data_IF_939750102722
#
_entry.id   IF_939750102722
#
_cell.length_a   1.000
_cell.length_b   1.000
_cell.length_c   1.000
_cell.angle_alpha   90.00
_cell.angle_beta   90.00
_cell.angle_gamma   90.00
#
_symmetry.space_group_name_H-M   'P 1'
#
loop_
_entity.id
_entity.type
_entity.pdbx_description
1 polymer ?
#
# COMPACT_ATOMS: atom_id res chain seq x y z
N UNK A 1 7.64 22.96 10.80
CA UNK A 1 9.18 22.27 10.22
C UNK A 1 8.88 21.18 10.06
N UNK A 2 8.98 19.78 9.24
CA UNK A 2 8.82 18.84 9.57
C UNK A 2 10.16 17.53 9.67
N UNK A 3 10.13 17.05 11.18
CA UNK A 3 10.81 16.86 11.76
C UNK A 3 9.86 15.07 11.57
N UNK A 4 10.95 14.09 9.70
CA UNK A 4 10.16 12.86 9.73
C UNK A 4 10.90 11.83 10.38
N UNK A 5 10.21 10.70 10.80
CA UNK A 5 11.19 9.10 10.79
C UNK A 5 10.18 8.37 9.69
N UNK A 6 11.06 7.77 9.01
CA UNK A 6 10.53 6.46 8.15
C UNK A 6 10.76 5.26 8.44
N UNK A 7 10.02 4.17 8.92
CA UNK A 7 10.38 2.92 9.48
C UNK A 7 9.57 2.11 8.15
N UNK A 8 11.37 1.20 7.55
CA UNK A 8 11.28 0.39 6.15
C UNK A 8 12.00 1.18 5.33
N UNK A 9 12.52 0.13 4.45
CA UNK A 9 13.94 0.49 3.53
C UNK A 9 13.54 -0.01 2.12
N UNK A 10 12.55 -0.92 1.86
CA UNK A 10 12.06 -1.56 0.51
C UNK A 10 11.50 -0.53 -0.45
N UNK A 11 11.08 -1.14 -1.42
CA UNK A 11 10.85 -0.22 -2.87
C UNK A 11 9.63 0.79 -2.62
N UNK A 12 8.77 0.91 -1.73
CA UNK A 12 7.64 1.80 -1.44
C UNK A 12 8.52 2.87 -0.62
N UNK A 13 9.25 2.55 0.66
CA UNK A 13 10.38 3.20 1.18
C UNK A 13 11.33 3.89 0.22
N UNK A 14 11.60 3.58 -0.90
CA UNK A 14 12.69 3.70 -1.96
C UNK A 14 12.36 4.94 -2.22
N UNK A 15 11.17 4.68 -2.58
CA UNK A 15 10.19 5.99 -3.65
C UNK A 15 9.72 7.28 -2.41
N UNK A 16 9.10 7.28 -1.49
CA UNK A 16 8.65 8.00 -0.18
C UNK A 16 9.57 9.23 0.41
N UNK A 17 11.45 8.11 0.30
CA UNK A 17 12.39 9.22 0.79
C UNK A 17 12.90 9.60 -0.63
N UNK A 18 12.92 9.17 -1.60
CA UNK A 18 13.15 10.21 -2.93
C UNK A 18 12.28 11.48 -3.17
N UNK A 19 10.93 11.10 -2.34
CA UNK A 19 10.28 12.78 -2.78
C UNK A 19 10.63 12.97 -1.04
N UNK A 20 10.89 12.41 -0.36
CA UNK A 20 11.34 13.68 0.82
C UNK A 20 12.22 14.50 0.65
N UNK A 21 13.17 13.96 -0.07
CA UNK A 21 14.15 14.89 -0.48
C UNK A 21 13.97 15.96 -1.22
N UNK A 22 13.48 15.62 -2.19
CA UNK A 22 12.93 16.55 -3.13
C UNK A 22 12.14 17.83 -2.80
N UNK A 23 11.45 17.32 -1.62
CA UNK A 23 10.70 18.59 -0.55
C UNK A 23 11.17 18.74 0.39
N UNK A 24 12.73 18.78 0.06
CA UNK A 24 13.15 19.44 2.24
C UNK A 24 12.66 20.97 2.39
N UNK A 25 11.97 21.77 1.98
CA UNK A 25 11.02 22.95 2.30
C UNK A 25 9.63 22.46 3.26
N UNK A 26 9.53 21.16 3.08
CA UNK A 26 8.13 20.33 3.98
C UNK A 26 9.19 19.94 4.98
N UNK A 27 10.02 18.80 4.51
CA UNK A 27 10.61 17.76 5.44
C UNK A 27 12.09 18.33 5.62
N UNK A 28 12.36 19.03 7.15
CA UNK A 28 13.61 20.08 6.97
C UNK A 28 14.74 18.70 8.10
N UNK A 29 13.78 17.67 8.57
CA UNK A 29 15.06 16.33 9.37
C UNK A 29 14.15 15.27 8.76
N UNK A 30 15.31 14.01 8.20
CA UNK A 30 15.08 13.19 7.95
C UNK A 30 15.65 11.69 8.31
N UNK A 31 14.87 10.82 9.05
CA UNK A 31 15.61 9.44 9.38
C UNK A 31 15.38 8.69 8.66
N UNK A 32 15.74 7.42 8.27
CA UNK A 32 15.13 6.03 7.86
C UNK A 32 15.75 5.16 8.83
N UNK A 33 15.13 3.83 9.11
CA UNK A 33 15.11 2.84 9.86
C UNK A 33 14.65 1.73 9.70
N UNK A 34 15.06 0.84 9.75
CA UNK A 34 14.95 -0.76 10.05
C UNK A 34 15.56 -1.77 10.33
N UNK A 35 15.09 -3.03 10.59
CA UNK A 35 15.92 -3.55 10.90
C UNK A 35 17.62 -4.30 10.63
N UNK A 36 17.70 -4.02 9.04
CA UNK A 36 18.65 -4.04 8.61
C UNK A 36 19.17 -2.30 8.23
N UNK A 37 19.86 -1.67 9.07
CA UNK A 37 20.93 -0.99 8.99
C UNK A 37 21.35 -0.17 7.67
N UNK A 38 22.16 -1.42 7.49
CA UNK A 38 22.86 -1.17 5.67
C UNK A 38 22.12 -0.92 5.00
N UNK A 39 20.55 -1.64 4.83
CA UNK A 39 19.75 -0.95 3.56
C UNK A 39 18.89 0.17 3.65
N UNK A 40 19.25 0.80 5.23
CA UNK A 40 18.72 2.25 4.87
C UNK A 40 20.05 2.98 4.34
N UNK A 41 21.10 2.61 4.47
CA UNK A 41 22.48 3.52 4.34
C UNK A 41 22.82 3.24 2.61
N UNK A 42 22.32 1.77 2.40
CA UNK A 42 22.37 1.94 0.70
C UNK A 42 21.03 2.64 0.01
N UNK A 43 20.14 3.11 0.38
CA UNK A 43 18.96 4.07 0.30
C UNK A 43 19.34 5.35 -0.18
N UNK A 44 20.48 6.15 1.14
CA UNK A 44 20.83 7.10 1.04
C UNK A 44 21.90 7.37 -0.08
N UNK A 45 23.09 6.26 -0.44
CA UNK A 45 23.91 6.40 -0.82
C UNK A 45 22.80 6.54 -2.26
N UNK A 46 21.94 5.46 -2.78
CA UNK A 46 21.57 5.62 -4.29
C UNK A 46 20.60 6.62 -4.22
N UNK A 47 20.07 8.08 -2.79
CA UNK A 47 19.50 9.44 -3.32
C UNK A 47 20.90 10.29 -3.77
N UNK A 48 21.93 10.00 -2.97
CA UNK A 48 23.09 10.76 -3.21
C UNK A 48 23.73 10.63 -4.73
N UNK A 49 23.66 9.09 -5.48
CA UNK A 49 24.23 8.96 -6.35
C UNK A 49 23.11 9.61 -7.97
N UNK A 50 22.07 9.95 -7.26
CA UNK A 50 20.75 10.40 -8.20
C UNK A 50 21.14 12.26 -7.51
N UNK A 51 22.15 12.51 -7.14
CA UNK A 51 22.86 14.02 -7.43
C UNK A 51 21.77 15.12 -6.07
N UNK A 52 21.34 14.03 -5.45
CA UNK A 52 20.17 14.94 -3.97
C UNK A 52 21.04 15.04 -2.80
N UNK A 53 21.50 16.11 -2.41
CA UNK A 53 22.15 16.38 -1.49
C UNK A 53 21.33 16.85 -0.12
N UNK A 54 20.82 15.36 0.48
CA UNK A 54 20.06 15.57 1.75
C UNK A 54 20.71 15.46 3.32
N UNK A 55 20.94 15.83 4.29
CA UNK A 55 21.54 15.18 5.06
C UNK A 55 20.38 14.09 6.32
N UNK A 56 20.45 12.77 5.24
CA UNK A 56 19.79 12.00 6.11
C UNK A 56 20.62 10.94 7.15
N UNK A 57 19.64 10.82 8.25
CA UNK A 57 20.24 9.96 9.70
C UNK A 57 19.70 8.47 9.34
N UNK A 58 20.52 7.90 9.94
CA UNK A 58 20.14 6.12 9.20
C UNK A 58 20.13 5.73 10.62
N UNK A 59 19.16 4.47 10.82
CA UNK A 59 19.18 4.07 12.37
C UNK A 59 18.74 2.68 12.19
N UNK A 60 18.88 1.34 13.12
CA UNK A 60 18.69 -0.22 13.21
C UNK A 60 17.91 -0.04 14.30
N UNK A 61 16.19 -0.39 13.74
CA UNK A 61 15.22 -0.79 14.75
C UNK A 61 14.77 -2.28 14.62
N UNK A 62 14.26 -2.84 15.37
CA UNK A 62 13.28 -4.25 15.21
C UNK A 62 11.91 -3.42 15.24
N UNK A 63 10.82 -3.30 14.68
CA UNK A 63 9.59 -2.65 14.27
C UNK A 63 8.50 -3.61 14.99
N UNK A 64 8.66 -5.16 15.53
CA UNK A 64 8.30 -5.31 16.23
C UNK A 64 8.53 -5.63 17.85
N UNK A 65 9.19 -4.38 18.20
CA UNK A 65 10.01 -4.54 19.30
C UNK A 65 9.48 -3.12 20.05
N UNK A 66 8.43 -3.07 20.52
CA UNK A 66 8.21 -1.34 21.20
C UNK A 66 9.03 -0.84 21.88
N UNK A 67 10.21 -1.33 22.49
CA UNK A 67 10.88 -0.53 23.64
C UNK A 67 12.30 -0.13 22.91
N UNK A 68 12.83 -0.91 21.50
CA UNK A 68 13.40 -0.50 20.83
C UNK A 68 13.01 1.07 19.97
N UNK A 69 12.06 0.80 19.72
CA UNK A 69 11.44 2.02 18.92
C UNK A 69 11.20 3.17 19.61
N UNK A 70 10.65 3.09 20.71
CA UNK A 70 10.44 4.51 22.16
C UNK A 70 12.04 4.96 22.24
N UNK A 71 12.71 4.08 22.24
CA UNK A 71 14.36 4.46 22.67
C UNK A 71 14.56 5.54 21.20
N UNK A 72 15.04 5.14 19.92
CA UNK A 72 14.80 5.56 18.65
C UNK A 72 14.12 6.94 18.50
N UNK A 73 12.64 7.21 19.09
CA UNK A 73 11.83 8.35 18.86
C UNK A 73 11.79 9.05 19.93
N UNK A 74 12.45 9.13 21.21
CA UNK A 74 12.96 9.46 22.23
C UNK A 74 14.33 10.08 22.02
N UNK A 75 15.06 9.40 21.20
CA UNK A 75 16.25 10.12 20.87
C UNK A 75 15.83 11.02 19.51
N UNK A 76 15.41 10.92 18.55
CA UNK A 76 15.37 11.61 17.30
C UNK A 76 14.22 12.12 17.43
N UNK A 77 13.26 12.08 18.50
CA UNK A 77 11.99 13.06 18.60
C UNK A 77 11.06 13.69 17.06
N UNK A 78 10.68 12.93 16.60
CA UNK A 78 9.94 12.86 15.30
C UNK A 78 8.66 13.84 15.45
N UNK A 79 7.97 14.45 14.50
CA UNK A 79 7.11 14.61 14.59
C UNK A 79 5.57 14.08 14.08
N UNK A 80 6.04 13.31 13.21
CA UNK A 80 5.62 12.19 12.30
C UNK A 80 6.22 10.88 12.00
N UNK A 81 5.80 9.52 12.07
CA UNK A 81 6.53 8.22 11.98
C UNK A 81 5.77 7.80 10.82
N UNK A 82 6.31 7.58 9.61
CA UNK A 82 5.88 6.95 8.55
C UNK A 82 6.28 5.51 8.59
N UNK A 83 5.14 4.88 8.71
CA UNK A 83 5.48 3.29 8.51
C UNK A 83 5.60 2.45 7.41
N UNK A 84 6.20 2.53 7.13
CA UNK A 84 6.37 1.59 5.46
C UNK A 84 7.23 0.15 5.76
N UNK A 85 7.15 -0.41 7.01
CA UNK A 85 7.38 -1.58 7.20
C UNK A 85 6.19 -2.71 6.62
N UNK A 86 6.22 -3.88 7.38
CA UNK A 86 5.40 -4.46 6.79
C UNK A 86 4.01 -4.45 7.76
N UNK A 87 2.93 -4.88 7.49
CA UNK A 87 1.41 -4.38 8.13
C UNK A 87 1.37 -5.20 9.76
N UNK A 88 2.21 -6.39 9.94
CA UNK A 88 2.58 -6.80 11.41
C UNK A 88 2.76 -5.93 12.26
N UNK A 89 3.66 -5.10 11.50
CA UNK A 89 3.99 -3.83 12.64
C UNK A 89 3.04 -2.79 13.10
N UNK A 90 2.36 -2.57 12.44
CA UNK A 90 1.74 -1.40 12.38
C UNK A 90 0.66 -1.15 14.15
N UNK A 91 0.72 -1.95 14.82
CA UNK A 91 -0.38 -1.60 15.95
C UNK A 91 1.29 -0.90 17.11
N UNK A 92 2.29 -1.95 16.84
CA UNK A 92 3.90 -1.61 18.20
C UNK A 92 4.15 -0.14 17.77
N UNK A 93 3.86 -0.32 16.33
CA UNK A 93 4.99 0.95 15.85
C UNK A 93 3.26 2.27 16.23
N UNK A 94 2.09 2.20 16.38
CA UNK A 94 1.24 2.96 17.09
C UNK A 94 1.35 3.08 18.30
N UNK A 95 1.89 1.83 19.35
CA UNK A 95 1.84 1.69 20.71
C UNK A 95 3.03 2.82 20.41
N UNK A 96 3.97 2.51 20.15
CA UNK A 96 5.51 3.44 20.22
C UNK A 96 5.13 4.95 20.17
N UNK A 97 4.78 5.47 19.07
CA UNK A 97 4.07 6.50 18.75
C UNK A 97 3.53 7.30 19.82
N UNK A 98 2.08 6.81 20.56
CA UNK A 98 1.39 6.94 21.53
C UNK A 98 2.16 7.48 22.97
N UNK A 99 3.05 6.05 22.99
CA UNK A 99 4.39 6.52 24.46
C UNK A 99 4.97 7.62 24.29
N UNK A 100 5.31 7.89 23.08
CA UNK A 100 6.57 9.13 22.89
C UNK A 100 5.74 10.31 22.29
N UNK A 101 4.50 10.22 22.07
CA UNK A 101 3.77 11.89 21.58
C UNK A 101 4.37 11.80 19.74
N UNK A 102 4.19 11.23 18.92
CA UNK A 102 4.47 10.96 17.37
C UNK A 102 3.07 10.81 17.24
N UNK A 103 2.91 11.46 15.61
CA UNK A 103 2.10 11.14 14.74
C UNK A 103 2.41 10.11 14.01
N UNK A 104 1.54 9.47 13.80
CA UNK A 104 1.28 8.27 12.50
C UNK A 104 0.47 7.95 11.02
N UNK A 105 1.31 8.05 10.00
CA UNK A 105 0.62 6.96 8.76
C UNK A 105 1.71 6.07 8.78
N UNK A 106 0.51 5.19 7.69
CA UNK A 106 0.95 4.12 7.28
C UNK A 106 0.40 3.78 5.57
N UNK A 107 0.28 2.79 4.89
CA UNK A 107 -0.28 2.57 3.86
C UNK A 107 -0.45 0.96 3.13
N UNK A 108 -0.99 0.98 4.28
CA UNK A 108 -1.83 -0.58 4.42
C UNK A 108 -2.98 -0.35 6.09
N UNK A 109 -3.33 -1.62 6.05
CA UNK A 109 -4.05 -1.45 7.54
C UNK A 109 -3.00 -2.90 8.32
N UNK A 110 -3.47 -3.04 9.70
CA UNK A 110 -2.91 -4.19 10.56
C UNK A 110 -3.14 -5.40 9.89
N UNK A 111 -2.38 -6.49 9.86
CA UNK A 111 -2.54 -8.00 9.36
C UNK A 111 -1.61 -8.61 10.64
N UNK A 112 -2.50 -9.70 11.24
CA UNK A 112 -2.08 -10.64 12.10
C UNK A 112 -1.20 -11.63 11.39
N UNK A 113 -0.15 -11.95 12.20
CA UNK A 113 0.71 -13.31 11.45
C UNK A 113 0.55 -14.23 10.81
N UNK A 114 -0.35 -14.88 11.91
CA UNK A 114 -1.05 -16.36 11.71
C UNK A 114 -2.40 -16.25 10.87
N UNK A 115 -2.82 -15.54 11.16
CA UNK A 115 -4.01 -15.29 10.11
C UNK A 115 -4.13 -14.38 8.91
N UNK A 116 -4.44 -14.57 7.40
CA UNK A 116 -4.36 -14.07 6.63
C UNK A 116 -6.13 -12.96 6.78
N UNK A 117 -5.83 -12.01 7.24
CA UNK A 117 -7.65 -11.29 7.69
C UNK A 117 -7.09 -9.87 7.43
N UNK A 118 -7.50 -9.56 6.74
CA UNK A 118 -7.39 -7.67 6.53
C UNK A 118 -8.78 -6.71 6.80
N UNK A 119 -8.12 -6.25 7.44
CA UNK A 119 -9.36 -5.24 8.35
C UNK A 119 -8.38 -3.71 9.00
N UNK A 120 -9.26 -3.05 9.28
CA UNK A 120 -9.09 -1.91 10.13
C UNK A 120 -9.77 -1.41 11.79
N UNK A 121 -10.29 -2.58 11.53
CA UNK A 121 -10.81 -2.50 12.79
C UNK A 121 -10.03 -2.27 14.10
N UNK A 122 -8.77 -2.96 13.67
CA UNK A 122 -7.51 -3.33 14.72
C UNK A 122 -7.08 -1.59 15.37
N UNK A 123 -6.79 -1.01 14.28
CA UNK A 123 -5.85 0.33 14.15
C UNK A 123 -7.18 1.22 14.55
N UNK A 124 -8.43 1.33 13.90
CA UNK A 124 -9.50 2.07 14.39
C UNK A 124 -9.97 1.77 16.19
N UNK A 125 -9.50 0.81 16.62
CA UNK A 125 -9.23 0.56 18.44
C UNK A 125 -8.91 1.42 18.99
N UNK A 126 -7.64 2.47 18.35
CA UNK A 126 -6.77 3.20 18.70
C UNK A 126 -7.26 4.81 18.74
N UNK A 127 -8.09 5.48 18.41
CA UNK A 127 -9.35 6.21 18.03
C UNK A 127 -8.45 7.23 19.47
N UNK A 128 -9.63 6.56 20.11
CA UNK A 128 -9.63 7.22 21.77
C UNK A 128 -9.10 7.45 22.13
N UNK A 129 -7.82 6.88 21.99
CA UNK A 129 -5.85 6.99 22.72
C UNK A 129 -5.43 7.84 22.00
N UNK A 130 -5.53 8.17 20.74
CA UNK A 130 -4.84 9.13 19.56
C UNK A 130 -5.61 10.41 20.02
N UNK A 131 -6.92 10.66 20.03
CA UNK A 131 -7.78 11.53 20.42
C UNK A 131 -7.23 12.43 22.13
N UNK A 132 -7.01 11.52 22.69
CA UNK A 132 -7.09 12.10 23.98
C UNK A 132 -5.37 12.58 24.24
N UNK A 133 -4.63 12.00 23.52
CA UNK A 133 -2.91 12.37 23.02
C UNK A 133 -3.19 13.66 22.69
N UNK A 134 -3.80 14.32 21.83
CA UNK A 134 -3.50 14.99 20.92
C UNK A 134 -3.05 14.75 20.05
N UNK A 135 -3.25 13.44 19.36
CA UNK A 135 -2.18 13.40 18.09
C UNK A 135 -3.18 12.49 17.09
N UNK A 136 -2.42 12.88 15.77
CA UNK A 136 -3.32 12.14 14.63
C UNK A 136 -2.52 10.76 13.96
N UNK A 137 -3.53 9.58 13.71
CA UNK A 137 -3.06 8.56 12.83
C UNK A 137 -4.11 9.21 11.23
N UNK A 138 -2.86 8.65 10.10
CA UNK A 138 -3.34 8.59 8.87
C UNK A 138 -3.03 7.10 8.32
N UNK A 139 -4.03 6.99 8.14
CA UNK A 139 -4.43 4.93 7.77
C UNK A 139 -4.54 4.90 6.21
N UNK A 140 -3.82 3.71 5.73
CA UNK A 140 -3.65 3.04 4.42
C UNK A 140 -3.33 4.61 3.40
N UNK A 141 -2.28 5.51 4.02
CA UNK A 141 -2.07 6.31 2.79
C UNK A 141 -1.32 6.13 1.46
N UNK A 142 -1.78 4.87 0.59
CA UNK A 142 -0.70 4.68 -0.51
C UNK A 142 -1.89 4.90 -1.55
N UNK A 143 -2.16 3.50 -3.21
CA UNK A 143 -2.42 4.15 -4.07
C UNK A 143 -3.98 3.54 -3.55
N UNK A 144 -4.22 2.37 -3.25
CA UNK A 144 -4.83 1.25 -2.95
C UNK A 144 -4.48 0.66 -1.63
N UNK A 145 -4.98 0.64 -0.60
CA UNK A 145 -5.99 2.03 -0.20
C UNK A 145 -4.85 3.30 0.12
N UNK A 146 -5.70 4.48 -0.82
CA UNK A 146 -5.01 5.76 -0.21
C UNK A 146 -6.00 6.96 -1.42
N UNK A 147 -4.75 6.51 -2.66
CA UNK A 147 -5.60 7.68 -4.04
C UNK A 147 -6.93 7.13 -4.10
N UNK A 148 -7.53 5.70 -3.99
CA UNK A 148 -8.70 5.47 -4.45
C UNK A 148 -9.89 6.02 -2.98
N UNK A 149 -9.48 6.17 -1.93
CA UNK A 149 -10.13 6.62 -1.39
C UNK A 149 -10.58 8.67 -1.34
N UNK A 150 -8.97 9.03 -1.64
CA UNK A 150 -9.39 10.42 -1.75
C UNK A 150 -9.85 10.94 -3.05
N UNK A 151 -9.82 10.11 -4.18
CA UNK A 151 -10.59 9.69 -5.51
C UNK A 151 -12.22 9.98 -5.23
N UNK A 152 -12.72 8.68 -4.26
CA UNK A 152 -13.97 8.84 -4.09
C UNK A 152 -14.80 9.81 -3.35
N UNK A 153 -13.77 10.63 -2.54
CA UNK A 153 -14.11 11.72 -1.85
C UNK A 153 -13.85 13.01 -2.68
N UNK A 154 -13.32 13.10 -3.24
CA UNK A 154 -13.08 13.83 -4.59
C UNK A 154 -14.39 13.84 -4.93
N UNK A 155 -15.22 12.66 -5.90
CA UNK A 155 -16.52 12.46 -6.32
C UNK A 155 -17.50 13.14 -5.89
N UNK A 156 -17.46 12.75 -4.44
CA UNK A 156 -18.43 13.16 -2.99
C UNK A 156 -18.77 14.69 -3.74
N UNK A 157 -17.46 15.26 -2.83
CA UNK A 157 -17.08 16.48 -2.73
C UNK A 157 -17.46 17.32 -3.93
N UNK A 158 -17.35 17.04 -5.32
CA UNK A 158 -17.18 17.92 -6.76
C UNK A 158 -18.53 17.14 -7.36
N UNK A 159 -18.85 15.93 -7.50
CA UNK A 159 -19.64 15.46 -8.11
C UNK A 159 -21.36 14.96 -8.11
N UNK A 160 -20.99 14.37 -7.15
CA UNK A 160 -21.67 13.60 -6.68
C UNK A 160 -23.04 14.23 -5.28
N UNK A 161 -24.10 14.30 -5.23
CA UNK A 161 -24.72 14.05 -3.87
C UNK A 161 -24.95 12.78 -3.25
N UNK A 162 -25.35 11.39 -4.25
CA UNK A 162 -24.93 10.64 -3.73
C UNK A 162 -24.04 9.76 -4.72
N UNK A 163 -22.90 8.61 -3.60
CA UNK A 163 -22.32 7.81 -4.55
C UNK A 163 -23.75 6.43 -4.53
N UNK A 164 -23.93 6.02 -5.34
CA UNK A 164 -24.37 4.16 -5.28
C UNK A 164 -23.60 3.28 -5.69
N UNK A 165 -23.06 3.15 -6.91
CA UNK A 165 -21.65 2.40 -6.92
C UNK A 165 -20.53 2.91 -7.46
N UNK A 166 -19.46 2.39 -6.64
CA UNK A 166 -17.85 1.92 -6.58
C UNK A 166 -17.45 1.16 -7.18
N UNK A 167 -16.63 1.08 -8.20
CA UNK A 167 -16.03 0.24 -8.52
C UNK A 167 -14.71 0.50 -8.54
N UNK A 168 -13.65 -0.03 -7.78
CA UNK A 168 -12.38 0.63 -7.83
C UNK A 168 -11.53 -0.61 -8.56
N UNK A 169 -10.73 -0.03 -9.44
CA UNK A 169 -10.32 -0.72 -11.04
C UNK A 169 -8.70 -0.86 -10.75
N UNK A 170 -8.17 -1.88 -10.41
CA UNK A 170 -6.27 -1.65 -10.41
C UNK A 170 -5.73 -2.56 -11.52
N UNK A 171 -4.89 -2.33 -12.69
CA UNK A 171 -4.39 -2.66 -13.40
C UNK A 171 -2.88 -3.14 -13.42
N UNK A 172 -1.82 -3.65 -13.42
CA UNK A 172 -0.63 -3.74 -13.82
C UNK A 172 -0.62 -4.40 -15.29
N UNK A 173 -0.12 -3.87 -16.21
CA UNK A 173 -0.04 -4.00 -17.52
C UNK A 173 1.15 -4.29 -18.11
N UNK A 174 2.20 -4.42 -17.10
CA UNK A 174 3.19 -4.44 -17.06
C UNK A 174 4.25 -5.97 -17.22
N UNK A 175 5.28 -6.39 -17.99
CA UNK A 175 5.87 -7.29 -18.46
C UNK A 175 7.86 -6.90 -17.46
N UNK A 176 7.79 -7.59 -16.42
CA UNK A 176 9.31 -7.69 -15.87
C UNK A 176 10.10 -8.59 -16.10
N UNK A 177 9.80 -9.87 -17.27
CA UNK A 177 10.51 -10.71 -18.41
C UNK A 177 10.68 -11.64 -17.12
N UNK A 178 10.21 -11.97 -16.01
CA UNK A 178 10.25 -13.13 -15.08
C UNK A 178 8.89 -13.92 -15.45
N UNK A 179 9.62 -15.19 -15.13
CA UNK A 179 8.09 -16.80 -15.42
C UNK A 179 7.49 -16.22 -14.11
N UNK A 180 8.13 -16.11 -13.05
CA UNK A 180 7.05 -15.59 -11.80
C UNK A 180 7.73 -14.45 -11.05
N UNK A 181 6.91 -13.69 -10.73
CA UNK A 181 7.70 -12.64 -9.38
C UNK A 181 6.29 -11.51 -9.12
N UNK A 182 6.53 -10.97 -7.26
CA UNK A 182 5.40 -10.00 -7.18
C UNK A 182 6.13 -8.80 -7.46
N UNK A 183 5.03 -7.81 -7.39
CA UNK A 183 5.45 -6.36 -7.28
C UNK A 183 5.85 -5.70 -6.30
N UNK A 184 5.30 -6.32 -5.31
CA UNK A 184 5.68 -5.82 -3.67
C UNK A 184 5.81 -7.46 -2.72
N UNK A 185 5.93 -6.99 -1.65
CA UNK A 185 6.37 -8.27 -0.53
C UNK A 185 5.60 -9.51 -1.18
N UNK A 186 6.37 -10.76 -1.26
CA UNK A 186 5.85 -11.77 -2.18
C UNK A 186 4.78 -12.12 -1.29
N UNK A 187 5.42 -12.66 0.20
CA UNK A 187 4.48 -13.13 1.30
C UNK A 187 3.18 -12.48 1.28
N UNK A 188 3.08 -10.74 1.50
CA UNK A 188 1.86 -10.35 1.53
C UNK A 188 0.77 -10.87 0.36
N UNK A 189 1.96 -9.83 -0.83
CA UNK A 189 1.41 -10.75 -2.37
C UNK A 189 0.17 -11.68 -2.31
N UNK A 190 0.76 -12.91 -1.75
CA UNK A 190 0.46 -14.57 -2.01
C UNK A 190 -0.79 -14.68 -1.09
N UNK A 191 -0.24 -13.84 -0.27
CA UNK A 191 -1.54 -14.19 1.25
C UNK A 191 -3.10 -13.37 0.08
N UNK A 192 -3.10 -11.99 0.08
CA UNK A 192 -3.81 -10.96 -0.65
C UNK A 192 -4.57 -12.00 -1.35
N UNK A 193 -3.99 -12.30 -2.38
CA UNK A 193 -4.70 -12.89 -3.57
C UNK A 193 -5.53 -14.58 -3.66
N UNK A 194 -4.51 -14.95 -2.57
CA UNK A 194 -5.21 -16.12 -2.31
C UNK A 194 -6.21 -16.29 -1.26
N UNK A 195 -6.64 -15.14 -0.34
CA UNK A 195 -7.56 -14.89 0.20
C UNK A 195 -9.39 -15.33 -0.70
N UNK A 196 -10.21 -15.23 0.36
CA UNK A 196 -11.89 -14.89 -0.41
C UNK A 196 -12.15 -13.87 -0.92
N UNK A 197 -12.47 -13.59 -1.77
CA UNK A 197 -13.23 -12.25 -2.49
C UNK A 197 -14.22 -11.45 -1.12
N UNK A 198 -14.24 -9.83 -1.24
CA UNK A 198 -15.31 -9.99 -0.49
C UNK A 198 -16.15 -8.50 -0.86
N UNK A 199 -16.93 -8.31 -0.89
CA UNK A 199 -17.42 -6.97 -1.39
C UNK A 199 -19.00 -6.66 -0.96
N UNK A 200 -18.85 -5.09 -0.75
CA UNK A 200 -20.43 -5.42 -0.45
C UNK A 200 -21.53 -5.20 -1.30
N UNK A 201 -22.46 -5.19 -1.16
CA UNK A 201 -24.27 -5.12 -2.08
C UNK A 201 -24.96 -4.88 -0.92
N UNK A 202 -26.02 -3.81 -1.18
CA UNK A 202 -26.99 -3.62 -0.53
C UNK A 202 -27.42 -4.14 1.08
N UNK A 203 -26.52 -3.60 1.51
CA UNK A 203 -26.33 -3.88 3.17
C UNK A 203 -25.70 -4.86 3.30
N UNK A 204 -25.24 -5.68 2.73
CA UNK A 204 -24.08 -6.98 2.77
C UNK A 204 -22.96 -6.77 2.58
N UNK A 205 -22.10 -7.73 3.41
CA UNK A 205 -20.65 -8.07 2.74
C UNK A 205 -20.79 -9.65 2.34
N UNK A 206 -20.47 -9.55 0.92
CA UNK A 206 -20.54 -10.73 0.53
C UNK A 206 -19.78 -12.02 -0.10
N UNK A 207 -19.37 -12.85 0.45
CA UNK A 207 -18.06 -13.61 0.86
C UNK A 207 -18.04 -14.28 -0.90
N UNK A 208 -16.55 -14.48 -1.59
CA UNK A 208 -17.21 -15.33 -2.84
C UNK A 208 -15.29 -16.65 -2.30
N UNK A 209 -15.22 -17.59 -3.54
CA UNK A 209 -13.93 -18.16 -3.45
C UNK A 209 -12.84 -17.07 -4.48
N UNK A 210 -11.49 -17.24 -3.43
CA UNK A 210 -10.43 -16.63 -4.55
C UNK A 210 -10.71 -16.83 -6.07
N UNK A 211 -10.08 -15.67 -6.75
CA UNK A 211 -10.27 -15.55 -8.03
C UNK A 211 -11.33 -16.10 -9.33
N UNK A 212 -12.76 -16.50 -8.72
CA UNK A 212 -13.89 -16.76 -9.10
C UNK A 212 -14.51 -15.94 -9.96
N UNK A 213 -14.47 -15.31 -9.21
CA UNK A 213 -15.65 -14.14 -9.92
C UNK A 213 -14.75 -13.22 -10.50
N UNK A 214 -14.46 -12.77 -11.88
CA UNK A 214 -14.16 -11.97 -12.95
C UNK A 214 -14.80 -11.63 -14.23
N UNK A 215 -13.88 -10.34 -14.85
CA UNK A 215 -14.87 -9.83 -16.12
C UNK A 215 -13.68 -9.27 -16.92
N UNK A 216 -13.46 -9.19 -17.90
CA UNK A 216 -13.07 -8.03 -18.41
C UNK A 216 -13.25 -6.34 -18.47
N UNK A 217 -12.46 -5.87 -18.05
CA UNK A 217 -12.38 -4.69 -17.84
C UNK A 217 -11.60 -3.35 -18.59
N UNK A 218 -11.66 -2.51 -19.29
CA UNK A 218 -11.00 -1.31 -20.60
C UNK A 218 -10.58 -0.05 -19.39
N UNK A 219 -9.18 -0.41 -19.36
CA UNK A 219 -8.43 0.77 -19.05
C UNK A 219 -8.15 1.41 -19.85
N UNK A 220 -7.84 2.75 -19.59
CA UNK A 220 -7.13 3.81 -20.48
C UNK A 220 -5.79 3.03 -20.57
N UNK A 221 -5.75 3.96 -22.03
CA UNK A 221 -4.23 3.60 -22.64
C UNK A 221 -3.65 1.93 -23.37
N UNK A 222 -4.33 1.13 -21.90
CA UNK A 222 -3.93 -0.44 -22.04
C UNK A 222 -5.13 -1.23 -22.55
N UNK A 223 -6.16 -0.56 -22.38
CA UNK A 223 -7.18 -1.59 -23.22
C UNK A 223 -7.91 -2.99 -22.24
N UNK A 224 -8.78 -3.82 -23.19
CA UNK A 224 -9.76 -4.36 -21.75
C UNK A 224 -8.26 -5.70 -21.33
N UNK A 225 -8.64 -5.91 -19.96
CA UNK A 225 -8.10 -6.97 -19.13
C UNK A 225 -9.07 -7.97 -18.95
N UNK A 226 -8.61 -9.04 -18.58
CA UNK A 226 -9.50 -9.92 -17.24
C UNK A 226 -8.77 -9.51 -15.44
N UNK A 227 -10.20 -8.95 -14.89
CA UNK A 227 -10.26 -8.42 -13.79
C UNK A 227 -10.86 -9.54 -12.69
N UNK A 228 -10.31 -9.55 -11.52
CA UNK A 228 -10.78 -10.43 -10.67
C UNK A 228 -11.19 -9.87 -9.92
N UNK A 229 -12.33 -10.26 -9.00
CA UNK A 229 -13.04 -9.70 -7.62
C UNK A 229 -11.77 -9.83 -6.83
N UNK A 230 -12.03 -9.23 -5.65
CA UNK A 230 -10.78 -9.20 -4.10
C UNK A 230 -11.14 -8.66 -3.38
N UNK A 231 -11.11 -8.84 -2.35
CA UNK A 231 -11.12 -8.25 -1.08
C UNK A 231 -10.07 -6.87 -0.82
N UNK A 232 -10.30 -5.93 -1.11
CA UNK A 232 -9.47 -4.92 -0.30
C UNK A 232 -9.94 -4.12 1.02
N UNK A 233 -9.34 -3.67 1.82
CA UNK A 233 -9.49 -2.82 2.89
C UNK A 233 -10.10 -1.17 3.13
N UNK A 234 -10.03 -0.93 1.86
CA UNK A 234 -10.93 0.44 1.39
C UNK A 234 -12.25 0.59 1.40
N UNK A 235 -12.27 -0.62 1.18
CA UNK A 235 -13.89 -0.84 0.83
C UNK A 235 -14.53 -0.94 1.98
N UNK A 236 -13.89 -1.11 3.18
CA UNK A 236 -15.13 -1.31 4.69
C UNK A 236 -14.47 0.49 4.90
N UNK A 237 -13.92 1.26 4.72
CA UNK A 237 -13.90 2.59 5.53
C UNK A 237 -14.70 3.47 4.41
N UNK A 238 -14.85 2.84 3.18
CA UNK A 238 -15.38 3.85 2.00
C UNK A 238 -17.04 4.03 2.37
N UNK A 239 -17.35 2.48 2.74
CA UNK A 239 -18.82 1.93 2.69
C UNK A 239 -19.23 2.79 4.14
N UNK A 240 -18.22 2.77 5.10
CA UNK A 240 -18.73 3.16 6.26
C UNK A 240 -18.92 4.76 6.18
N UNK A 241 -18.11 5.63 5.46
CA UNK A 241 -18.02 6.83 5.26
C UNK A 241 -18.67 7.39 4.16
N UNK A 242 -19.48 6.73 3.38
CA UNK A 242 -20.30 7.21 2.27
C UNK A 242 -21.74 5.96 2.38
N UNK A 243 -22.56 6.28 3.19
CA UNK A 243 -23.96 5.39 3.87
C UNK A 243 -24.79 5.08 2.30
N UNK A 244 -24.86 6.07 1.17
CA UNK A 244 -25.60 6.38 0.12
C UNK A 244 -25.30 5.07 -0.55
N UNK A 245 -23.52 4.37 -0.70
CA UNK A 245 -23.40 3.26 -1.46
C UNK A 245 -24.13 2.02 -0.63
N UNK A 246 -24.58 1.53 -2.58
CA UNK A 246 -25.35 0.18 -2.93
C UNK A 246 -24.24 -0.65 -2.71
N UNK A 247 -23.47 -0.43 -3.71
CA UNK A 247 -22.37 -1.37 -3.96
C UNK A 247 -21.07 -1.22 -3.97
N UNK A 248 -20.03 -1.51 -3.46
CA UNK A 248 -18.38 -1.39 -3.68
C UNK A 248 -17.76 -2.71 -3.65
N UNK A 249 -16.84 -2.62 -5.07
CA UNK A 249 -16.18 -3.93 -5.25
C UNK A 249 -14.46 -3.16 -5.64
N UNK A 250 -13.74 -4.53 -5.32
CA UNK A 250 -12.40 -3.68 -6.11
C UNK A 250 -12.01 -4.98 -6.90
N UNK A 251 -11.07 -4.62 -8.15
CA UNK A 251 -10.63 -5.35 -9.23
C UNK A 251 -9.55 -5.08 -9.66
N UNK A 252 -8.60 -6.20 -9.39
CA UNK A 252 -7.08 -6.70 -9.97
C UNK A 252 -6.95 -7.06 -11.14
N UNK A 253 -5.82 -6.96 -11.68
CA UNK A 253 -5.51 -7.63 -13.17
C UNK A 253 -4.15 -8.81 -12.74
N UNK A 254 -4.70 -9.74 -13.24
CA UNK A 254 -3.13 -10.73 -13.26
C UNK A 254 -3.18 -11.09 -14.40
N UNK A 255 -1.40 -11.74 -14.84
CA UNK A 255 -1.61 -11.92 -16.32
C UNK A 255 -1.52 -13.71 -15.80
N UNK A 256 -1.91 -14.42 -17.36
CA UNK A 256 -2.22 -15.73 -17.32
C UNK A 256 -0.90 -16.82 -16.86
N UNK A 257 -0.42 -16.41 -16.85
CA UNK A 257 1.19 -16.91 -16.30
C UNK A 257 1.55 -16.66 -14.75
N UNK A 258 1.46 -15.77 -14.37
CA UNK A 258 1.31 -15.76 -13.11
C UNK A 258 0.14 -16.44 -12.00
N UNK A 259 -1.24 -16.53 -12.67
CA UNK A 259 -2.25 -17.61 -12.28
C UNK A 259 -1.42 -18.73 -12.24
N UNK A 260 -1.43 -19.50 -13.29
CA UNK A 260 -0.75 -20.62 -13.60
C UNK A 260 0.09 -21.29 -12.46
N UNK A 261 1.59 -19.89 -12.49
CA UNK A 261 2.38 -20.53 -11.21
C UNK A 261 1.60 -20.37 -10.34
N UNK A 262 0.97 -19.63 -9.46
CA UNK A 262 0.42 -19.14 -8.19
C UNK A 262 -0.62 -20.84 -7.70
N UNK A 263 -1.46 -20.96 -9.02
CA UNK A 263 -2.32 -21.92 -8.60
C UNK A 263 -1.17 -23.76 -8.47
N UNK A 264 -0.03 -23.60 -9.11
CA UNK A 264 1.10 -24.33 -9.05
C UNK A 264 1.68 -24.43 -7.25
N UNK A 265 1.71 -23.32 -7.14
CA UNK A 265 2.52 -23.01 -5.70
C UNK A 265 1.38 -23.74 -4.92
N UNK A 266 0.44 -23.17 -4.68
CA UNK A 266 -1.09 -23.52 -3.73
C UNK A 266 -0.88 -24.75 -3.95
N UNK A 267 -1.07 -25.71 -4.94
CA UNK A 267 -1.40 -27.17 -5.20
C UNK A 267 0.01 -27.99 -4.40
N UNK A 268 1.09 -27.35 -4.93
CA UNK A 268 2.29 -27.56 -3.95
C UNK A 268 2.03 -27.59 -2.43
N UNK A 269 1.08 -26.72 -1.32
CA UNK A 269 1.53 -26.42 -0.52
C UNK A 269 2.08 -24.88 -0.05
N UNK A 270 2.96 -24.65 -0.69
CA UNK A 270 4.36 -23.69 -0.58
C UNK A 270 3.63 -22.24 -0.69
N UNK A 271 2.37 -21.77 -0.69
CA UNK A 271 1.34 -20.68 0.35
C UNK A 271 1.02 -20.64 1.28
N UNK A 272 1.26 -22.24 1.87
CA UNK A 272 1.00 -22.39 3.64
C UNK A 272 1.77 -21.53 4.73
N UNK A 273 1.36 -20.68 5.43
CA UNK A 273 2.21 -20.34 6.19
C UNK A 273 2.01 -20.71 8.03
N UNK A 274 1.58 -21.84 7.82
CA UNK A 274 2.25 -23.00 9.60
C UNK A 274 3.46 -23.36 9.32
N UNK A 275 3.74 -23.53 10.37
CA UNK A 275 4.94 -24.79 10.37
C UNK A 275 4.83 -26.16 10.05
N UNK A 276 5.77 -26.37 9.01
CA UNK A 276 6.21 -27.67 8.89
C UNK A 276 8.11 -28.15 9.60
N UNK A 277 7.77 -29.34 10.15
CA UNK A 277 8.63 -29.95 10.30
C UNK A 277 9.06 -30.94 8.95
N UNK A 278 10.48 -31.26 8.57
CA UNK A 278 10.89 -32.00 7.61
C UNK A 278 12.50 -32.66 8.27
N UNK A 279 12.99 -33.40 8.38
CA UNK A 279 14.44 -34.25 7.60
C UNK A 279 15.18 -33.69 7.05
N UNK A 280 15.99 -32.83 6.94
CA UNK A 280 16.82 -32.27 6.82
C UNK A 280 18.25 -33.48 6.13
N UNK A 281 18.76 -33.38 5.25
CA UNK A 281 20.18 -34.06 5.19
C UNK A 281 21.46 -33.26 5.63
N UNK A 282 22.03 -33.45 6.50
CA UNK A 282 23.61 -33.07 6.83
C UNK A 282 24.57 -32.84 5.28
N UNK A 283 24.72 -31.20 5.26
CA UNK A 283 25.36 -31.09 4.24
C UNK A 283 27.26 -31.96 4.69
N UNK A 284 27.35 -32.48 5.02
CA UNK A 284 28.46 -33.15 5.78
C UNK A 284 29.02 -34.22 4.95
N UNK A 285 28.47 -35.19 4.41
CA UNK A 285 28.20 -36.24 4.03
C UNK A 285 27.88 -37.48 4.56
N UNK A 286 27.45 -37.48 5.66
CA UNK A 286 27.64 -38.10 6.94
C UNK A 286 26.33 -39.03 7.18
N UNK A 287 25.50 -39.04 6.18
CA UNK A 287 24.15 -39.42 5.82
C UNK A 287 23.32 -39.20 6.97
N UNK A 288 23.58 -38.00 7.94
CA UNK A 288 22.47 -38.10 8.97
C UNK A 288 21.39 -37.08 8.67
N UNK A 289 20.06 -37.04 8.97
CA UNK A 289 19.34 -36.12 9.19
C UNK A 289 18.84 -35.03 10.40
N UNK A 290 19.06 -33.92 10.70
CA UNK A 290 18.19 -32.86 11.25
C UNK A 290 16.81 -32.50 11.14
N UNK A 291 15.97 -32.44 12.23
CA UNK A 291 14.90 -32.04 11.97
C UNK A 291 15.05 -30.50 12.18
N UNK A 292 14.13 -29.79 10.94
CA UNK A 292 13.98 -28.44 10.98
C UNK A 292 12.72 -28.31 10.80
N UNK A 293 11.85 -27.22 11.60
CA UNK A 293 11.05 -26.53 11.30
C UNK A 293 10.90 -25.13 10.21
N UNK A 294 9.99 -25.04 9.16
CA UNK A 294 9.98 -24.46 7.97
C UNK A 294 8.65 -23.97 8.07
N UNK A 295 8.13 -22.54 7.74
CA UNK A 295 7.23 -22.26 6.99
C UNK A 295 7.27 -21.84 5.80
N UNK A 296 6.10 -22.55 4.34
CA UNK A 296 6.50 -23.04 2.97
C UNK A 296 6.27 -21.61 2.41
N UNK A 297 5.87 -20.65 2.86
CA UNK A 297 5.73 -19.22 2.79
C UNK A 297 6.72 -18.73 2.80
N UNK A 298 7.33 -18.39 3.83
CA UNK A 298 8.62 -17.80 4.12
C UNK A 298 9.86 -18.69 3.31
N UNK A 299 9.91 -19.46 3.20
CA UNK A 299 11.06 -20.53 1.87
C UNK A 299 10.64 -19.92 0.61
N UNK A 300 9.04 -19.81 -0.24
CA UNK A 300 9.11 -19.66 -1.01
C UNK A 300 9.76 -18.09 -1.28
N UNK A 301 9.26 -16.74 -0.46
CA UNK A 301 9.59 -15.71 -0.27
C UNK A 301 11.03 -15.16 -0.51
N UNK A 302 12.13 -16.37 0.10
CA UNK A 302 13.20 -16.56 0.39
C UNK A 302 13.94 -16.87 -1.25
N UNK A 303 13.13 -17.04 -2.33
CA UNK A 303 13.82 -17.81 -3.43
C UNK A 303 13.12 -16.87 -4.37
N UNK A 304 11.92 -16.30 -4.29
CA UNK A 304 11.36 -15.28 -5.50
C UNK A 304 12.18 -14.67 -5.45
N UNK A 305 12.49 -13.49 -7.05
CA UNK A 305 12.87 -12.22 -7.12
C UNK A 305 12.88 -11.39 -6.48
N UNK A 306 13.12 -10.57 -5.83
CA UNK A 306 13.12 -9.13 -5.20
C UNK A 306 12.47 -8.33 -5.50
N UNK A 307 11.41 -7.97 -5.42
CA UNK A 307 10.31 -6.96 -5.94
C UNK A 307 11.45 -5.71 -6.26
N UNK A 308 12.34 -5.06 -5.52
CA UNK A 308 13.36 -4.26 -5.65
C UNK A 308 14.31 -4.01 -7.11
N UNK A 309 14.15 -5.02 -7.35
CA UNK A 309 15.15 -5.48 -8.38
C UNK A 309 14.44 -5.42 -10.21
N UNK A 310 13.42 -5.58 -9.78
CA UNK A 310 12.34 -5.56 -11.22
C UNK A 310 12.30 -4.68 -12.32
N UNK A 311 12.50 -3.25 -12.00
CA UNK A 311 12.46 -1.87 -12.27
C UNK A 311 13.02 -1.86 -13.79
N UNK A 312 14.28 -2.15 -13.60
CA UNK A 312 15.17 -1.81 -15.13
C UNK A 312 14.81 -2.31 -16.48
N UNK A 313 14.09 -3.48 -16.23
CA UNK A 313 13.47 -4.02 -17.46
C UNK A 313 12.29 -4.13 -17.40
N UNK A 314 11.13 -3.16 -16.59
CA UNK A 314 9.92 -3.59 -16.28
C UNK A 314 9.09 -2.52 -17.67
N UNK A 315 8.72 -3.19 -18.79
CA UNK A 315 7.73 -2.58 -19.95
C UNK A 315 6.30 -2.29 -19.32
N UNK A 316 5.98 -1.16 -19.79
CA UNK A 316 4.38 -1.15 -20.01
C UNK A 316 3.81 -0.47 -18.46
N UNK A 317 2.85 0.05 -18.00
CA UNK A 317 2.01 0.80 -17.15
C UNK A 317 1.05 0.62 -16.12
N UNK A 318 1.09 1.12 -14.91
CA UNK A 318 -0.14 0.31 -13.85
C UNK A 318 -1.42 1.52 -14.38
N UNK A 319 -2.09 1.48 -14.29
CA UNK A 319 -3.70 2.02 -14.76
C UNK A 319 -4.43 1.69 -13.36
N UNK A 320 -4.87 2.49 -12.17
CA UNK A 320 -5.78 2.29 -11.12
C UNK A 320 -6.89 3.23 -10.66
N UNK A 321 -7.65 3.14 -10.86
CA UNK A 321 -8.80 4.78 -10.32
C UNK A 321 -10.27 4.30 -9.83
N UNK A 322 -10.97 4.84 -9.96
CA UNK A 322 -12.45 4.40 -9.23
C UNK A 322 -13.73 5.32 -10.20
N UNK A 323 -14.36 3.61 -10.43
CA UNK A 323 -15.40 4.01 -11.51
C UNK A 323 -16.76 3.70 -10.62
N UNK A 324 -17.75 5.46 -10.75
CA UNK A 324 -18.45 5.74 -10.00
C UNK A 324 -19.62 5.74 -10.37
N UNK A 325 -20.72 5.16 -10.02
CA UNK A 325 -22.35 5.72 -10.67
C UNK A 325 -22.99 6.20 -9.51
N UNK A 326 -23.71 7.43 -10.07
CA UNK A 326 -24.55 8.07 -8.80
C UNK A 326 -25.55 9.40 -9.00
N UNK A 327 -25.85 9.84 -8.14
CA UNK A 327 -26.83 10.87 -8.71
C UNK A 327 -26.36 12.47 -8.32
N UNK A 328 -25.96 13.10 -8.93
CA UNK A 328 -26.19 15.08 -9.34
C UNK A 328 -27.07 15.84 -9.20
N UNK A 329 -27.87 17.00 -8.63
CA UNK A 329 -28.69 17.53 -9.00
C UNK A 329 -30.22 16.44 -9.64
N UNK A 330 -30.21 15.36 -8.86
CA UNK A 330 -31.50 14.54 -9.14
C UNK A 330 -31.40 13.25 -10.56
N UNK A 331 -30.19 13.65 -11.14
CA UNK A 331 -29.86 12.81 -12.34
C UNK A 331 -28.53 11.70 -11.60
N UNK A 332 -28.73 10.77 -12.50
CA UNK A 332 -27.83 9.39 -12.90
C UNK A 332 -26.95 10.12 -13.54
N UNK A 333 -25.61 9.87 -13.38
CA UNK A 333 -24.59 10.01 -14.09
C UNK A 333 -23.30 9.01 -13.71
N UNK A 334 -22.26 8.97 -14.56
CA UNK A 334 -21.10 7.98 -14.62
C UNK A 334 -19.95 8.99 -14.34
N UNK A 335 -18.97 8.63 -13.47
CA UNK A 335 -17.63 9.20 -13.39
C UNK A 335 -16.34 7.89 -13.70
N UNK A 336 -15.56 8.55 -14.08
CA UNK A 336 -14.53 7.94 -13.55
C UNK A 336 -12.88 8.72 -13.65
N UNK A 337 -12.26 8.00 -12.40
CA UNK A 337 -11.09 9.26 -12.38
C UNK A 337 -10.21 7.83 -12.07
N UNK A 338 -8.71 8.42 -12.39
CA UNK A 338 -7.82 6.97 -12.68
C UNK A 338 -6.03 7.99 -13.12
N UNK A 339 -5.43 7.30 -12.60
CA UNK A 339 -4.09 7.41 -12.60
C UNK A 339 -3.47 6.30 -13.94
N UNK A 340 -2.45 6.85 -14.63
CA UNK A 340 -1.41 5.42 -15.54
C UNK A 340 -0.29 5.83 -15.01
N UNK A 341 0.89 5.38 -14.81
CA UNK A 341 2.10 5.45 -14.33
C UNK A 341 2.97 4.29 -14.85
N UNK A 342 3.79 4.86 -16.20
CA UNK A 342 4.59 3.85 -16.53
C UNK A 342 5.75 3.39 -15.71
N UNK A 343 6.08 2.04 -15.73
CA UNK A 343 6.96 1.40 -14.80
C UNK A 343 8.39 2.19 -15.16
N UNK A 344 8.66 2.49 -16.79
CA UNK A 344 10.02 3.20 -16.95
C UNK A 344 10.82 4.53 -15.76
N UNK A 345 9.05 5.30 -16.04
CA UNK A 345 9.28 6.46 -15.68
C UNK A 345 9.28 6.91 -14.55
N UNK A 346 8.90 5.97 -13.39
CA UNK A 346 9.57 5.77 -12.40
C UNK A 346 10.73 5.20 -11.99
N UNK A 347 11.01 4.12 -12.69
CA UNK A 347 12.76 3.58 -12.21
C UNK A 347 13.53 4.67 -13.13
N UNK A 348 13.08 5.76 -13.77
CA UNK A 348 14.62 6.59 -14.74
C UNK A 348 14.50 7.60 -13.14
N UNK A 349 13.41 7.90 -13.13
CA UNK A 349 13.44 8.80 -10.99
C UNK A 349 13.70 8.18 -10.10
N UNK A 350 13.27 7.05 -9.68
CA UNK A 350 13.82 6.65 -7.93
C UNK A 350 14.37 5.23 -8.37
N UNK A 351 14.66 4.88 -9.37
CA UNK A 351 14.85 3.34 -9.22
C UNK A 351 14.18 2.32 -8.76
N UNK A 352 13.19 2.36 -8.63
CA UNK A 352 11.87 1.98 -8.37
C UNK A 352 10.89 1.83 -9.55
N UNK A 353 9.84 0.50 -9.56
CA UNK A 353 8.95 0.29 -10.79
C UNK A 353 7.70 0.74 -10.31
N UNK A 354 6.56 1.09 -11.12
CA UNK A 354 5.75 1.81 -11.25
C UNK A 354 4.80 1.57 -9.77
N UNK A 355 4.43 -0.17 -9.19
CA UNK A 355 3.52 -0.44 -8.10
C UNK A 355 4.34 0.49 -6.61
N UNK A 356 5.86 0.36 -6.32
CA UNK A 356 5.89 0.92 -5.74
C UNK A 356 6.08 2.59 -5.25
N UNK A 357 6.06 2.86 -6.80
CA UNK A 357 5.73 4.50 -6.99
C UNK A 357 4.72 5.05 -6.91
N UNK A 358 3.41 4.14 -7.28
CA UNK A 358 2.11 4.82 -6.61
C UNK A 358 1.80 4.96 -5.57
N UNK A 359 2.53 4.15 -4.69
CA UNK A 359 2.55 3.66 -3.36
C UNK A 359 3.15 5.06 -2.58
N UNK A 360 4.38 4.66 -2.76
CA UNK A 360 5.31 5.81 -2.25
C UNK A 360 5.48 7.18 -2.58
N UNK A 361 4.47 7.99 -3.63
CA UNK A 361 4.32 9.06 -3.98
C UNK A 361 3.25 9.21 -3.02
N UNK A 362 2.14 9.13 -2.71
CA UNK A 362 0.97 9.28 -1.66
C UNK A 362 1.25 8.83 -0.41
N UNK A 363 2.09 8.17 -0.03
CA UNK A 363 2.92 7.96 1.39
C UNK A 363 3.49 9.39 1.88
N UNK A 364 4.23 9.80 0.92
CA UNK A 364 5.13 11.77 1.26
C UNK A 364 4.18 12.74 0.89
N UNK A 365 3.25 12.51 -0.08
CA UNK A 365 1.88 13.80 -0.01
C UNK A 365 1.04 13.45 1.12
N UNK A 366 0.95 12.34 1.76
CA UNK A 366 -0.35 12.54 3.27
C UNK A 366 0.81 13.03 4.31
N UNK A 367 1.70 12.55 4.17
CA UNK A 367 2.76 13.21 5.22
C UNK A 367 3.32 14.82 4.98
N UNK A 368 3.61 15.24 3.92
CA UNK A 368 3.16 16.55 3.33
C UNK A 368 1.57 17.12 3.77
N UNK A 369 0.90 16.95 3.11
CA UNK A 369 -0.38 17.30 4.23
C UNK A 369 -0.48 17.11 5.67
N UNK A 370 0.23 16.47 6.60
CA UNK A 370 0.45 16.58 7.86
C UNK A 370 1.14 17.73 8.18
N UNK A 371 2.34 17.96 7.83
CA UNK A 371 3.08 18.96 8.19
C UNK A 371 2.70 20.19 7.63
N UNK A 372 1.72 20.36 6.44
CA UNK A 372 1.35 21.86 6.24
C UNK A 372 0.24 21.93 7.14
N UNK A 373 -0.42 21.33 7.95
CA UNK A 373 -1.38 21.41 8.98
C UNK A 373 -3.10 21.08 8.06
N UNK A 374 -3.03 20.99 6.99
CA UNK A 374 -4.06 19.94 6.13
C UNK A 374 -4.88 18.89 6.87
N UNK A 375 -4.45 17.67 7.19
CA UNK A 375 -4.27 16.51 7.74
C UNK A 375 -4.01 16.66 9.40
N UNK A 376 -3.83 17.88 9.78
CA UNK A 376 -3.51 17.47 11.02
C UNK A 376 -5.34 17.16 12.35
N UNK A 377 -5.73 16.29 12.43
CA UNK A 377 -6.72 16.00 13.28
C UNK A 377 -6.53 15.07 14.01
N UNK A 378 -6.63 15.19 15.34
CA UNK A 378 -6.55 14.24 16.73
C UNK A 378 -7.61 12.43 16.70
N UNK A 379 -7.45 11.48 16.28
CA UNK A 379 -7.94 10.35 16.09
C UNK A 379 -7.31 9.53 15.35
N UNK A 380 -7.82 8.39 15.15
CA UNK A 380 -7.19 7.48 13.77
C UNK A 380 -8.37 7.56 12.66
N UNK A 381 -8.01 7.85 11.90
CA UNK A 381 -8.24 8.17 10.10
C UNK A 381 -7.52 7.98 9.18
N UNK A 382 -8.87 7.12 8.01
CA UNK A 382 -8.64 6.87 7.07
C UNK A 382 -8.73 8.58 5.83
N UNK A 383 -7.98 7.92 4.73
CA UNK A 383 -7.59 9.39 3.64
C UNK A 383 -8.85 10.16 3.28
N UNK A 384 -10.12 8.89 3.02
CA UNK A 384 -11.19 9.82 2.79
C UNK A 384 -11.92 10.79 3.60
N UNK A 385 -11.15 11.00 4.55
CA UNK A 385 -11.69 11.90 6.32
C UNK A 385 -11.48 13.38 6.66
N UNK A 386 -10.40 13.01 5.03
CA UNK A 386 -9.71 14.31 4.96
C UNK A 386 -9.89 15.34 3.26
N UNK A 387 -9.84 16.65 3.24
CA UNK A 387 -9.94 16.99 2.01
C UNK A 387 -9.30 16.44 1.08
N UNK A 388 -9.49 15.95 -0.23
CA UNK A 388 -8.77 15.23 -0.69
C UNK A 388 -7.85 16.46 -1.59
N UNK A 389 -8.60 17.53 -2.06
CA UNK A 389 -8.44 18.21 -3.27
C UNK A 389 -6.51 18.71 -3.20
N UNK A 390 -5.85 19.24 -1.70
CA UNK A 390 -4.58 19.73 -1.96
C UNK A 390 -3.81 18.84 -1.71
N UNK A 391 -4.27 17.05 -1.62
CA UNK A 391 -3.62 15.80 -1.75
C UNK A 391 -3.46 15.86 -3.42
N UNK A 392 -4.42 15.31 -3.79
CA UNK A 392 -4.58 15.31 -5.50
C UNK A 392 -3.76 16.48 -6.18
N UNK A 393 -3.69 17.60 -5.92
CA UNK A 393 -2.99 18.48 -6.21
C UNK A 393 -1.38 18.19 -6.25
N UNK A 394 -1.02 17.87 -5.14
CA UNK A 394 0.43 17.57 -4.89
C UNK A 394 1.03 16.19 -5.19
N UNK A 395 -0.36 15.41 -6.02
CA UNK A 395 0.00 14.43 -6.65
C UNK A 395 0.30 14.30 -8.11
N UNK A 396 -0.35 15.37 -8.65
CA UNK A 396 0.20 15.76 -10.12
C UNK A 396 1.62 16.17 -9.89
N UNK A 397 1.71 17.42 -9.21
CA UNK A 397 2.65 17.63 -8.77
C UNK A 397 3.98 17.10 -8.78
N UNK A 398 3.97 15.67 -7.90
CA UNK A 398 5.10 14.25 -7.19
C UNK A 398 5.19 13.23 -8.66
N UNK A 399 4.31 13.47 -9.84
CA UNK A 399 4.84 12.66 -10.84
C UNK A 399 3.46 11.54 -10.89
N UNK A 400 2.51 11.98 -10.32
CA UNK A 400 0.85 10.87 -10.33
C UNK A 400 -0.14 11.61 -11.15
N UNK A 401 -0.27 12.30 -12.12
CA UNK A 401 -1.08 13.19 -12.71
C UNK A 401 -2.12 12.11 -12.70
N UNK A 402 -3.53 12.59 -12.56
CA UNK A 402 -4.81 12.30 -12.42
C UNK A 402 -5.61 12.50 -13.58
N UNK A 403 -6.78 12.00 -13.80
CA UNK A 403 -7.54 12.04 -15.25
C UNK A 403 -8.90 11.53 -14.97
N UNK A 404 -10.11 12.39 -15.47
CA UNK A 404 -11.40 12.11 -15.06
C UNK A 404 -12.19 12.15 -16.33
N UNK A 405 -12.87 11.16 -16.53
CA UNK A 405 -13.86 10.72 -17.72
C UNK A 405 -15.36 11.07 -16.92
N UNK A 406 -16.26 11.41 -18.03
CA UNK A 406 -17.76 12.14 -17.56
C UNK A 406 -18.53 10.89 -18.23
N UNK A 407 -19.26 10.48 -17.97
CA UNK A 407 -20.58 9.69 -19.16
C UNK A 407 -19.32 8.67 -19.04
N UNK A 408 -20.11 8.09 -20.28
CA UNK A 408 -20.14 6.59 -20.61
C UNK A 408 -20.62 5.29 -19.79
N UNK A 409 -20.62 4.01 -20.82
CA UNK A 409 -20.99 2.82 -20.46
C UNK A 409 -19.82 2.22 -19.30
N UNK A 410 -20.02 1.83 -18.03
CA UNK A 410 -18.97 1.69 -17.15
C UNK A 410 -19.28 0.14 -16.96
N UNK A 411 -20.21 -0.35 -17.30
CA UNK A 411 -20.56 -1.43 -17.03
C UNK A 411 -20.48 -1.92 -15.81
N UNK A 412 -21.25 -0.88 -14.92
CA UNK A 412 -21.25 -1.03 -13.22
C UNK A 412 -22.15 -1.86 -12.64
#
# INVERSE_FOLDING_TARGET
MGKVLMIGAGGVATVAAFKIVQNQDVFTEFMIASRRKEKCDELVKAIHDKGYKADIKTAQVDADDVEQLKELFNSFKPELVINLALPYQDLTIMDACLACGCNYLDTANYEPKDEAHFEYSWQWAYKDKFEKAGLTAILGCGFDPGVSQAYTAYAAKHHFDEIHYLDIVDCNAGNHHKAFATNFNPEINIREITQKGLYYENGEWIETDPLVVHQDITYPNIGPRDSYLMHHEELESLVKNFPTIKRARFWMTFGQQYLTYLDCIQNLGMSRIDEIEYEAPLADGSGKTVKVNIVPLQFLKAVLPNPQDLGENYDGETSIGCRIRGIKDGKEQTYYIYNNCKHQDAYNETGMQGVSYTTGVPAMAGAMMFFKGLWRKPGVWNVEDFDPDPFLEVLNKQGLPWHEVFGGDLEL
#
